data_IF_675645202983
#
_entry.id   IF_675645202983
#
_cell.length_a   1.000
_cell.length_b   1.000
_cell.length_c   1.000
_cell.angle_alpha   90.00
_cell.angle_beta   90.00
_cell.angle_gamma   90.00
#
_symmetry.space_group_name_H-M   'P 1'
#
loop_
_entity.id
_entity.type
_entity.pdbx_description
1 polymer ?
#
# COMPACT_ATOMS: atom_id res chain seq x y z
N UNK A 1 12.39 -18.56 -32.22
CA UNK A 1 10.94 -18.06 -31.80
C UNK A 1 10.54 -17.84 -30.58
N UNK A 2 10.33 -16.60 -30.26
CA UNK A 2 10.37 -15.55 -28.90
C UNK A 2 8.91 -16.37 -28.55
N UNK A 3 8.67 -17.11 -27.26
CA UNK A 3 7.23 -17.57 -26.70
C UNK A 3 6.95 -15.97 -26.34
N UNK A 4 5.78 -15.29 -26.56
CA UNK A 4 5.25 -14.25 -25.87
C UNK A 4 5.23 -14.47 -25.07
N UNK A 5 5.65 -13.81 -23.86
CA UNK A 5 5.25 -14.33 -22.18
C UNK A 5 4.00 -13.91 -21.96
N UNK A 6 3.33 -15.39 -20.98
CA UNK A 6 1.73 -14.69 -21.02
C UNK A 6 1.83 -14.09 -19.44
N UNK A 7 1.60 -12.89 -19.58
CA UNK A 7 1.10 -12.02 -18.72
C UNK A 7 0.39 -12.39 -17.33
N UNK A 8 -0.99 -12.95 -17.87
CA UNK A 8 -2.21 -13.15 -17.35
C UNK A 8 -1.75 -14.22 -16.24
N UNK A 9 -0.92 -15.65 -16.83
CA UNK A 9 -0.34 -16.42 -15.95
C UNK A 9 0.72 -15.93 -14.73
N UNK A 10 1.57 -14.84 -15.46
CA UNK A 10 2.33 -14.46 -14.30
C UNK A 10 1.96 -13.55 -12.74
N UNK A 11 0.51 -12.75 -13.35
CA UNK A 11 -0.24 -12.23 -12.58
C UNK A 11 -0.71 -13.19 -11.58
N UNK A 12 -1.72 -14.37 -11.93
CA UNK A 12 -2.52 -14.87 -11.32
C UNK A 12 -1.28 -15.74 -10.07
N UNK A 13 0.30 -16.23 -10.59
CA UNK A 13 1.01 -17.27 -9.91
C UNK A 13 1.49 -15.86 -9.09
N UNK A 14 1.53 -14.15 -9.24
CA UNK A 14 2.09 -13.71 -8.25
C UNK A 14 0.91 -13.52 -7.08
N UNK A 15 -0.21 -13.59 -7.88
CA UNK A 15 -1.42 -13.27 -6.64
C UNK A 15 -1.62 -14.47 -5.66
N UNK A 16 -1.59 -15.39 -6.38
CA UNK A 16 -1.20 -16.74 -5.25
C UNK A 16 -0.27 -16.89 -4.71
N UNK A 17 1.12 -16.79 -4.73
CA UNK A 17 2.34 -16.71 -4.43
C UNK A 17 2.00 -15.35 -3.25
N UNK A 18 1.57 -14.28 -3.33
CA UNK A 18 1.00 -13.32 -2.43
C UNK A 18 -0.04 -13.45 -1.23
N UNK A 19 -1.01 -13.86 -1.82
CA UNK A 19 -2.54 -13.79 -1.00
C UNK A 19 -2.75 -15.61 -0.60
N UNK A 20 -2.45 -16.61 -1.61
CA UNK A 20 -3.23 -17.72 -1.78
C UNK A 20 -2.84 -18.33 -0.13
N UNK A 21 -3.74 -19.21 0.01
CA UNK A 21 -3.27 -20.28 1.17
C UNK A 21 -1.66 -21.36 0.89
N UNK A 22 -1.96 -21.93 0.05
CA UNK A 22 -1.32 -22.58 -0.57
C UNK A 22 0.52 -21.82 -1.08
N UNK A 23 1.20 -22.67 -0.58
CA UNK A 23 2.56 -22.32 -1.20
C UNK A 23 3.17 -22.54 -2.73
N UNK A 24 3.04 -21.71 -3.84
CA UNK A 24 3.04 -21.64 -5.23
C UNK A 24 4.28 -22.63 -5.20
N UNK A 25 5.50 -22.42 -4.29
CA UNK A 25 6.87 -23.65 -4.59
C UNK A 25 6.63 -24.79 -4.35
N UNK A 26 5.62 -25.66 -3.57
CA UNK A 26 5.06 -26.85 -3.75
C UNK A 26 4.18 -27.49 -4.36
N UNK A 27 3.62 -26.61 -5.22
CA UNK A 27 2.58 -27.24 -6.50
C UNK A 27 3.41 -28.08 -7.76
N UNK A 28 4.40 -28.97 -7.01
CA UNK A 28 5.25 -29.53 -7.64
C UNK A 28 6.14 -30.91 -7.30
N UNK A 29 5.91 -30.61 -5.76
CA UNK A 29 7.10 -31.46 -5.10
C UNK A 29 6.56 -33.01 -4.17
N UNK A 30 6.54 -33.87 -4.56
CA UNK A 30 5.87 -34.62 -3.86
C UNK A 30 6.29 -34.98 -2.54
N UNK A 31 5.15 -34.81 -1.54
CA UNK A 31 5.76 -34.58 0.08
C UNK A 31 6.07 -33.87 0.98
N UNK A 32 6.26 -32.75 0.31
CA UNK A 32 6.77 -31.26 0.81
C UNK A 32 5.49 -30.73 1.10
N UNK A 33 4.57 -31.23 1.73
CA UNK A 33 3.68 -30.02 2.19
C UNK A 33 4.08 -28.83 3.51
N UNK A 34 4.46 -27.81 2.61
CA UNK A 34 5.11 -26.31 3.61
C UNK A 34 3.03 -26.32 4.32
N UNK A 35 3.71 -25.98 5.65
CA UNK A 35 2.33 -25.46 6.50
C UNK A 35 1.84 -24.66 5.56
N UNK A 36 0.32 -24.34 5.33
CA UNK A 36 -0.76 -23.32 5.03
C UNK A 36 -0.27 -21.86 5.36
N UNK A 37 0.05 -21.12 4.64
CA UNK A 37 -0.02 -19.60 4.83
C UNK A 37 -0.76 -19.29 6.13
N UNK A 38 -0.50 -18.55 7.37
CA UNK A 38 -1.08 -18.08 8.47
C UNK A 38 -1.54 -17.02 8.15
N UNK A 39 -3.20 -16.66 8.00
CA UNK A 39 -3.69 -15.61 7.94
C UNK A 39 -3.14 -14.64 9.02
N UNK A 40 -3.02 -13.26 8.49
CA UNK A 40 -2.81 -12.15 10.12
C UNK A 40 -3.81 -12.39 10.71
N UNK A 41 -3.42 -12.60 12.21
CA UNK A 41 -4.69 -12.45 12.93
C UNK A 41 -6.01 -10.61 13.10
N UNK A 42 -6.91 -11.10 13.24
CA UNK A 42 -7.64 -9.96 13.32
C UNK A 42 -7.11 -8.67 13.94
N UNK A 43 -6.45 -8.74 15.04
CA UNK A 43 -5.57 -7.40 15.45
C UNK A 43 -4.66 -7.04 14.65
N UNK A 44 -4.15 -7.60 13.93
CA UNK A 44 -2.68 -7.13 13.07
C UNK A 44 -3.72 -6.57 11.79
N UNK A 45 -4.41 -7.22 11.09
CA UNK A 45 -6.17 -6.52 10.12
C UNK A 45 -5.81 -5.26 10.56
N UNK A 46 -6.47 -5.45 12.04
CA UNK A 46 -6.77 -3.65 12.21
C UNK A 46 -5.73 -2.88 12.53
N UNK A 47 -4.54 -3.28 13.19
CA UNK A 47 -3.80 -2.40 13.51
C UNK A 47 -3.22 -2.17 11.71
N UNK A 48 -2.87 -2.73 11.16
CA UNK A 48 -2.94 -2.42 9.56
C UNK A 48 -3.93 -1.45 8.49
N UNK A 49 -5.03 -1.31 9.12
CA UNK A 49 -6.01 -0.39 8.61
C UNK A 49 -5.89 0.75 9.48
N UNK A 50 -6.03 0.67 10.45
CA UNK A 50 -5.99 1.89 11.41
C UNK A 50 -4.64 2.82 11.21
N UNK A 51 -3.26 2.11 11.01
CA UNK A 51 -2.15 2.84 9.90
C UNK A 51 -1.97 3.20 8.97
N UNK A 52 -3.43 2.65 8.04
CA UNK A 52 -3.52 3.31 6.90
C UNK A 52 -4.57 4.34 6.72
N UNK A 53 -5.37 4.21 7.96
CA UNK A 53 -6.52 5.46 8.01
C UNK A 53 -5.73 6.79 8.95
N UNK A 54 -5.16 6.36 9.23
CA UNK A 54 -3.96 7.41 10.14
C UNK A 54 -4.03 8.60 9.65
N UNK A 55 -5.18 9.68 9.70
CA UNK A 55 -5.14 11.04 8.93
C UNK A 55 -4.16 12.06 9.83
N UNK A 56 -3.74 12.78 9.53
CA UNK A 56 -2.98 13.61 10.13
C UNK A 56 -3.72 15.17 10.02
N UNK A 57 -4.29 15.62 10.85
CA UNK A 57 -4.41 17.05 10.60
C UNK A 57 -3.05 18.04 10.57
N UNK A 58 -2.89 18.70 9.82
CA UNK A 58 -2.04 19.78 9.05
C UNK A 58 -2.88 21.31 9.10
N UNK A 59 -2.20 21.99 10.21
CA UNK A 59 -2.04 23.57 9.79
C UNK A 59 -1.28 24.28 8.64
N UNK A 60 -1.06 24.68 7.59
CA UNK A 60 -0.65 24.75 6.67
C UNK A 60 -0.50 26.50 6.36
N UNK A 61 0.74 26.96 6.54
CA UNK A 61 1.04 28.26 5.96
C UNK A 61 1.47 28.56 4.69
N UNK A 62 0.91 29.02 3.90
CA UNK A 62 1.32 29.70 2.39
C UNK A 62 2.38 30.81 3.07
N UNK A 63 3.23 31.22 1.97
CA UNK A 63 4.03 32.34 1.82
C UNK A 63 3.13 33.64 1.56
N UNK A 64 2.43 33.38 0.92
CA UNK A 64 1.66 34.39 0.85
C UNK A 64 0.04 34.84 1.70
N UNK A 65 0.27 34.25 3.10
CA UNK A 65 -0.56 34.73 4.41
C UNK A 65 -1.48 33.71 4.54
N UNK A 66 -2.03 33.13 3.57
CA UNK A 66 -3.10 32.06 3.81
C UNK A 66 -2.95 30.90 4.33
N UNK A 67 -3.76 30.29 5.42
CA UNK A 67 -3.75 29.65 6.11
C UNK A 67 -5.04 28.32 6.55
N UNK A 68 -4.42 27.18 6.51
CA UNK A 68 -5.96 26.60 5.72
C UNK A 68 -5.31 25.10 6.37
N UNK A 69 -6.58 24.26 7.24
CA UNK A 69 -6.26 23.18 7.97
C UNK A 69 -6.55 21.97 6.76
N UNK A 70 -5.87 20.93 6.21
CA UNK A 70 -6.14 19.85 6.04
C UNK A 70 -5.76 18.44 6.46
N UNK A 71 -6.66 17.83 6.31
CA UNK A 71 -6.44 16.33 6.89
C UNK A 71 -5.50 15.66 5.42
N UNK A 72 -4.36 15.57 6.02
CA UNK A 72 -3.40 14.26 5.19
C UNK A 72 -3.51 13.26 5.54
N UNK A 73 -3.32 12.17 4.56
CA UNK A 73 -3.21 10.78 5.10
C UNK A 73 -1.63 10.79 5.63
N UNK A 74 -1.17 10.07 6.62
CA UNK A 74 0.15 9.44 7.18
C UNK A 74 1.02 9.53 6.24
N UNK A 75 0.84 8.85 5.20
CA UNK A 75 1.89 8.63 4.40
C UNK A 75 2.05 9.51 3.35
N UNK A 76 1.69 10.47 3.58
CA UNK A 76 1.86 12.09 2.80
C UNK A 76 2.25 12.87 3.53
N UNK A 77 2.50 12.55 4.96
CA UNK A 77 2.34 13.67 6.56
C UNK A 77 3.73 14.65 5.79
N UNK A 78 4.67 14.01 4.86
CA UNK A 78 5.41 15.13 4.44
C UNK A 78 5.81 15.51 2.96
N UNK A 79 4.65 15.65 2.50
CA UNK A 79 4.45 15.74 1.05
C UNK A 79 3.95 17.49 1.60
N UNK A 80 5.09 18.01 -0.14
CA UNK A 80 4.56 19.79 -0.02
C UNK A 80 3.40 19.69 -0.68
N UNK A 81 2.58 20.50 -0.29
CA UNK A 81 1.69 21.14 -0.18
C UNK A 81 1.00 22.30 -1.17
N UNK A 82 0.64 22.30 -2.21
CA UNK A 82 0.33 23.80 -2.89
C UNK A 82 -1.18 24.33 -2.40
N UNK A 83 -0.67 25.79 -2.17
CA UNK A 83 -1.58 26.94 -2.29
C UNK A 83 -2.82 27.07 -3.38
N UNK A 84 -4.03 26.46 -2.79
CA UNK A 84 -4.65 26.91 -4.20
C UNK A 84 -5.05 28.16 -4.90
N UNK A 85 -4.85 29.52 -4.14
CA UNK A 85 -4.96 30.89 -4.69
C UNK A 85 -3.59 31.61 -5.43
N UNK A 86 -2.52 31.01 -4.73
CA UNK A 86 -0.98 31.66 -5.49
C UNK A 86 -0.14 30.06 -6.26
N UNK A 87 -0.38 28.90 -6.12
CA UNK A 87 0.13 27.94 -6.55
C UNK A 87 1.35 27.49 -5.69
N UNK A 88 2.20 28.58 -4.61
CA UNK A 88 3.37 28.67 -4.43
C UNK A 88 3.46 26.73 -3.32
N UNK A 89 4.56 26.92 -2.83
CA UNK A 89 4.22 25.12 -1.84
C UNK A 89 4.47 26.01 -0.56
N UNK A 90 3.60 25.70 0.12
CA UNK A 90 3.21 26.04 1.68
C UNK A 90 4.09 25.29 2.84
N UNK A 91 4.82 25.37 3.47
CA UNK A 91 5.05 25.17 4.68
C UNK A 91 4.87 24.03 4.90
#
# INVERSE_FOLDING_TARGET
MTRKMNWGGVRDRDRIARRGVDNIADMGVPGALSTPKKRPGKAALRAELDAAEAKITRTIKCPCGHEGTAIVPAAKARARLRCSKCGEVAA
#
